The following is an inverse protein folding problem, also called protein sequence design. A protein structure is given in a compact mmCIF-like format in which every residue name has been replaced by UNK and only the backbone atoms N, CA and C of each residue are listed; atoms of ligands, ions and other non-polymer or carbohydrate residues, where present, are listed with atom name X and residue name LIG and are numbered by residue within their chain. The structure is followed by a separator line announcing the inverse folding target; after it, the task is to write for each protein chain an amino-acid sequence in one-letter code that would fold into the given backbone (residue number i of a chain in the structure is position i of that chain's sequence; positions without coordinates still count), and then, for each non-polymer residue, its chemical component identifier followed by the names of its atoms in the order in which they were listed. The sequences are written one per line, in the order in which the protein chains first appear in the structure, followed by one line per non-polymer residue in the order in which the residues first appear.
data_IF_491355389287
#
_entry.id   IF_491355389287
#
_cell.length_a   1.000
_cell.length_b   1.000
_cell.length_c   1.000
_cell.angle_alpha   90.00
_cell.angle_beta   90.00
_cell.angle_gamma   90.00
#
_symmetry.space_group_name_H-M   'P 1'
#
loop_
_entity.id
_entity.type
_entity.pdbx_description
1 polymer ?
#
# COMPACT_ATOMS: atom_id res chain seq x y z
N UNK A 1 0.97 25.61 -9.63
CA UNK A 1 0.15 25.22 -9.79
C UNK A 1 -1.29 25.25 -10.71
N UNK A 2 -1.75 26.49 -10.67
CA UNK A 2 -2.51 26.77 -11.22
C UNK A 2 -2.41 27.17 -12.53
N UNK A 3 -3.53 26.30 -13.54
CA UNK A 3 -3.21 26.33 -15.17
C UNK A 3 -1.88 25.56 -15.71
N UNK A 4 -1.78 24.53 -15.54
CA UNK A 4 -0.25 23.83 -15.94
C UNK A 4 -0.59 23.56 -17.78
N UNK A 5 0.35 23.33 -18.38
CA UNK A 5 0.47 22.93 -19.56
C UNK A 5 0.96 21.08 -18.87
N UNK A 6 0.09 20.22 -19.98
CA UNK A 6 -0.09 18.46 -19.44
C UNK A 6 1.39 18.30 -19.25
N UNK A 7 1.42 17.70 -18.18
CA UNK A 7 2.54 17.15 -17.44
C UNK A 7 2.96 15.99 -16.75
N UNK A 8 3.80 15.28 -16.29
CA UNK A 8 3.84 14.21 -15.43
C UNK A 8 4.56 14.83 -14.05
N UNK A 9 3.61 14.74 -12.78
CA UNK A 9 4.60 14.67 -11.60
C UNK A 9 4.48 13.60 -10.72
N UNK A 10 5.93 13.47 -10.07
CA UNK A 10 6.16 12.10 -9.00
C UNK A 10 6.38 13.21 -8.48
N UNK A 11 5.61 13.23 -6.96
CA UNK A 11 5.39 13.85 -5.65
C UNK A 11 5.72 12.98 -4.31
N UNK A 12 6.11 13.52 -3.23
CA UNK A 12 6.07 12.56 -2.21
C UNK A 12 4.96 13.32 -1.62
N UNK A 13 4.72 12.38 -0.59
CA UNK A 13 4.51 10.81 0.02
C UNK A 13 3.39 10.43 -0.82
N UNK A 14 3.90 8.87 -0.94
CA UNK A 14 3.51 7.83 -1.61
C UNK A 14 1.95 7.19 -1.56
N UNK A 15 2.30 7.80 -0.01
CA UNK A 15 0.76 7.43 0.34
C UNK A 15 -0.25 8.51 0.80
N UNK A 16 0.31 9.74 0.42
CA UNK A 16 -0.38 10.94 0.48
C UNK A 16 -0.78 11.31 2.09
N UNK A 17 -0.26 10.74 2.76
CA UNK A 17 -0.27 11.64 4.37
C UNK A 17 0.26 12.53 5.02
N UNK A 18 0.90 13.29 3.68
CA UNK A 18 1.85 14.90 3.70
C UNK A 18 2.60 15.05 2.59
N UNK A 19 3.40 15.86 2.80
CA UNK A 19 4.20 16.28 1.39
C UNK A 19 3.81 16.84 0.25
N UNK A 20 4.69 17.49 -0.83
CA UNK A 20 4.37 18.26 -1.68
C UNK A 20 3.24 17.50 -2.20
N UNK A 21 2.78 16.30 -2.41
CA UNK A 21 1.92 15.31 -3.46
C UNK A 21 0.40 16.17 -2.80
N UNK A 22 0.13 16.23 -1.56
CA UNK A 22 -0.80 17.39 -0.82
C UNK A 22 -0.92 18.55 -1.66
N UNK A 23 -0.14 19.22 -2.32
CA UNK A 23 -0.20 20.68 -2.55
C UNK A 23 -1.01 20.31 -3.88
N UNK A 24 -0.54 19.58 -4.53
CA UNK A 24 -1.09 18.86 -6.12
C UNK A 24 -2.59 18.17 -6.04
N UNK A 25 -2.81 17.46 -4.81
CA UNK A 25 -4.37 16.81 -4.67
C UNK A 25 -5.18 18.02 -4.07
N UNK A 26 -4.72 19.05 -3.30
CA UNK A 26 -5.82 20.37 -3.21
C UNK A 26 -5.80 21.18 -4.43
N UNK A 27 -4.92 21.48 -5.41
CA UNK A 27 -4.87 22.03 -7.01
C UNK A 27 -5.87 21.06 -7.76
N UNK A 28 -5.85 20.44 -7.70
CA UNK A 28 -6.04 19.10 -9.20
C UNK A 28 -6.72 18.60 -9.35
N UNK A 29 -7.33 18.04 -8.04
CA UNK A 29 -8.46 16.50 -7.51
C UNK A 29 -10.05 16.96 -8.07
N UNK A 30 -9.79 18.24 -8.06
CA UNK A 30 -11.33 18.47 -9.29
C UNK A 30 -11.67 18.95 -10.45
N UNK A 31 -10.47 18.52 -11.28
CA UNK A 31 -9.99 18.81 -12.57
C UNK A 31 -10.26 17.31 -13.08
N UNK A 32 -11.11 17.23 -13.73
CA UNK A 32 -11.84 15.48 -14.28
C UNK A 32 -10.66 15.43 -15.63
N UNK A 33 -9.97 15.72 -16.19
CA UNK A 33 -8.77 16.20 -16.95
C UNK A 33 -7.63 15.58 -16.03
N UNK A 34 -7.47 15.46 -15.31
CA UNK A 34 -6.14 14.97 -14.14
C UNK A 34 -6.54 13.57 -13.73
N UNK A 35 -5.27 12.53 -13.51
CA UNK A 35 -5.34 11.63 -12.76
C UNK A 35 -4.31 11.50 -12.09
N UNK A 36 -4.56 10.81 -10.88
CA UNK A 36 -3.96 10.20 -9.88
C UNK A 36 -3.30 9.13 -9.86
N UNK A 37 -2.37 8.14 -10.49
CA UNK A 37 -1.74 6.88 -10.37
C UNK A 37 -1.43 6.36 -9.47
N UNK A 38 -1.89 5.52 -8.35
CA UNK A 38 -1.05 4.59 -7.46
C UNK A 38 -0.18 3.51 -7.77
N UNK A 39 0.86 3.73 -7.52
CA UNK A 39 2.07 2.90 -8.28
C UNK A 39 2.60 1.82 -6.95
N UNK A 40 2.32 1.49 -6.31
CA UNK A 40 2.81 0.90 -4.88
C UNK A 40 1.56 1.10 -3.56
N UNK A 41 1.55 -0.23 -2.65
CA UNK A 41 0.89 -0.68 -1.88
C UNK A 41 0.30 0.66 -0.83
N UNK A 42 -0.81 0.78 -0.62
CA UNK A 42 -1.70 1.80 0.21
C UNK A 42 -2.44 1.18 1.46
N UNK A 43 -1.37 1.50 2.73
CA UNK A 43 -1.49 0.80 4.02
C UNK A 43 -2.72 1.07 4.53
N UNK A 44 -3.82 0.77 4.86
CA UNK A 44 -5.02 0.62 5.76
C UNK A 44 -5.08 2.05 6.63
N UNK A 45 -6.27 2.83 6.64
CA UNK A 45 -6.03 4.38 7.22
C UNK A 45 -5.44 5.47 7.11
N UNK A 46 -4.44 5.19 5.81
CA UNK A 46 -3.70 6.04 4.74
C UNK A 46 -4.68 7.17 4.01
N UNK A 47 -4.50 8.42 3.38
CA UNK A 47 -5.41 8.83 2.62
C UNK A 47 -5.55 8.57 1.63
N UNK A 48 -4.14 8.32 0.68
CA UNK A 48 -3.94 7.31 -0.52
C UNK A 48 -5.06 6.17 -0.58
N UNK A 49 -5.08 5.04 1.12
CA UNK A 49 -5.74 4.30 0.77
C UNK A 49 -7.81 4.16 0.89
N UNK A 50 -8.15 5.69 1.34
CA UNK A 50 -9.21 5.78 1.00
C UNK A 50 -9.55 6.31 -0.57
N UNK A 51 -8.76 7.28 -1.00
CA UNK A 51 -8.96 7.57 -2.59
C UNK A 51 -8.72 6.46 -3.19
N UNK A 52 -8.47 5.45 -3.18
CA UNK A 52 -8.14 4.20 -3.83
C UNK A 52 -9.12 3.13 -4.07
N UNK A 53 -9.72 3.48 -2.81
CA UNK A 53 -11.34 2.51 -2.05
C UNK A 53 -12.06 3.15 -2.95
N UNK A 54 -11.94 4.53 -3.75
CA UNK A 54 -13.01 5.11 -4.25
C UNK A 54 -14.44 6.46 -3.19
N UNK A 55 -13.30 6.81 -2.49
CA UNK A 55 -13.79 8.30 -1.50
C UNK A 55 -13.71 9.45 -2.60
N UNK A 56 -15.00 9.63 -2.60
CA UNK A 56 -15.00 11.11 -3.91
C UNK A 56 -15.29 12.18 -2.76
N UNK A 57 -15.37 12.48 -1.77
CA UNK A 57 -15.09 13.85 -0.40
C UNK A 57 -14.15 13.43 0.14
N UNK A 58 -13.02 14.49 0.35
CA UNK A 58 -12.31 14.37 1.20
C UNK A 58 -12.07 15.27 2.29
N UNK A 59 -11.93 14.83 3.57
CA UNK A 59 -11.67 16.30 4.33
C UNK A 59 -10.35 16.30 4.73
N UNK A 60 -9.82 17.85 3.89
CA UNK A 60 -8.58 17.89 4.74
C UNK A 60 -8.39 19.53 5.41
N UNK A 61 -7.60 19.78 6.29
CA UNK A 61 -7.17 20.81 6.95
C UNK A 61 -6.31 21.63 6.02
N UNK A 62 -6.97 23.12 5.53
CA UNK A 62 -5.98 24.06 4.73
C UNK A 62 -6.48 25.10 5.73
N UNK A 63 -5.33 25.99 5.85
CA UNK A 63 -4.71 27.02 6.79
C UNK A 63 -5.95 27.04 7.62
N UNK A 64 -5.79 25.90 8.92
CA UNK A 64 -6.55 25.77 9.95
C UNK A 64 -7.74 25.53 9.49
N UNK A 65 -8.64 25.70 8.74
CA UNK A 65 -9.71 25.57 8.10
C UNK A 65 -10.33 23.80 7.77
N UNK A 66 -11.28 23.46 8.34
CA UNK A 66 -11.59 22.25 7.61
C UNK A 66 -11.97 22.53 6.48
N UNK A 67 -11.95 21.40 5.29
CA UNK A 67 -12.48 21.71 3.85
C UNK A 67 -12.64 20.34 3.26
N UNK A 68 -13.86 20.22 2.26
CA UNK A 68 -13.55 18.90 1.71
C UNK A 68 -13.11 19.43 0.23
N UNK A 69 -12.74 18.55 0.27
CA UNK A 69 -12.50 18.53 -2.00
C UNK A 69 -12.88 17.33 -2.58
N UNK A 70 -13.11 17.61 -3.70
CA UNK A 70 -14.20 16.79 -4.40
C UNK A 70 -12.68 15.85 -5.34
N UNK A 71 -13.20 14.68 -5.58
CA UNK A 71 -11.85 13.75 -6.23
C UNK A 71 -12.51 13.77 -7.64
N UNK A 72 -12.82 14.62 -8.19
CA UNK A 72 -13.41 14.35 -9.80
C UNK A 72 -12.58 14.01 -10.94
N UNK A 73 -11.17 13.86 -10.30
CA UNK A 73 -9.84 13.53 -11.24
C UNK A 73 -10.35 11.83 -11.55
N UNK A 74 -9.45 11.30 -12.23
CA UNK A 74 -9.18 9.90 -12.66
C UNK A 74 -8.49 9.19 -11.47
N UNK A 75 -8.67 7.60 -10.76
CA UNK A 75 -8.12 7.49 -10.23
C UNK A 75 -7.55 5.83 -10.73
N UNK A 76 -6.43 5.93 -10.84
CA UNK A 76 -5.50 4.44 -11.59
C UNK A 76 -4.92 4.05 -10.51
N UNK A 77 -4.48 2.34 -10.41
CA UNK A 77 -3.94 1.89 -9.83
C UNK A 77 -3.41 1.15 -10.63
N UNK A 78 -1.89 1.17 -10.91
CA UNK A 78 -0.41 0.31 -11.60
C UNK A 78 0.42 -0.68 -10.87
N UNK A 79 -0.47 -2.16 -10.69
CA UNK A 79 0.23 -3.20 -10.08
C UNK A 79 1.79 -3.31 -10.70
N UNK A 80 2.71 -3.26 -9.77
CA UNK A 80 3.97 -4.06 -10.91
C UNK A 80 4.98 -3.12 -9.99
N UNK A 81 5.09 -2.30 -9.85
CA UNK A 81 5.72 -0.91 -9.41
C UNK A 81 6.21 -1.00 -7.86
N UNK A 82 5.74 -2.02 -6.94
CA UNK A 82 5.85 -1.79 -5.70
C UNK A 82 7.11 -2.18 -4.55
N UNK A 83 7.48 -2.68 -5.63
CA UNK A 83 8.67 -2.88 -4.79
C UNK A 83 8.84 -4.27 -3.72
N UNK A 84 7.70 -4.70 -3.97
CA UNK A 84 7.20 -6.13 -2.73
C UNK A 84 7.07 -7.09 -4.03
N UNK A 85 7.62 -8.56 -3.60
CA UNK A 85 7.17 -9.53 -4.01
C UNK A 85 6.10 -10.02 -3.88
N UNK A 86 5.10 -10.33 -4.63
CA UNK A 86 3.81 -10.98 -5.40
C UNK A 86 3.93 -12.26 -4.49
N UNK A 87 2.52 -12.89 -4.30
CA UNK A 87 2.21 -14.16 -3.26
C UNK A 87 2.79 -14.86 -4.29
N UNK A 88 2.74 -15.30 -5.49
CA UNK A 88 3.41 -16.04 -6.44
C UNK A 88 5.18 -16.07 -6.02
N UNK A 89 5.81 -15.16 -6.42
CA UNK A 89 7.12 -14.64 -5.98
C UNK A 89 7.46 -15.23 -4.10
N UNK A 90 6.53 -14.64 -3.39
CA UNK A 90 6.80 -15.50 -2.17
C UNK A 90 6.69 -16.61 -1.90
N UNK A 91 5.56 -17.35 -2.40
CA UNK A 91 5.90 -18.75 -2.26
C UNK A 91 7.70 -19.61 -3.44
N UNK A 92 7.46 -18.81 -4.44
CA UNK A 92 8.76 -19.50 -5.11
C UNK A 92 9.74 -19.49 -4.24
N UNK A 93 9.71 -17.65 -3.16
CA UNK A 93 11.51 -17.69 -2.82
C UNK A 93 11.22 -19.17 -1.71
N UNK A 94 10.24 -19.26 -0.87
CA UNK A 94 10.49 -20.40 0.05
C UNK A 94 10.64 -21.70 -0.48
N UNK A 95 10.10 -21.77 -2.10
CA UNK A 95 10.15 -23.16 -2.66
C UNK A 95 11.91 -23.45 -2.57
N UNK A 96 12.56 -22.33 -3.13
CA UNK A 96 13.94 -22.49 -3.43
C UNK A 96 14.76 -21.69 -2.03
N UNK A 97 14.63 -21.99 -1.26
CA UNK A 97 15.47 -21.85 -0.24
C UNK A 97 16.38 -22.71 -0.26
N UNK A 98 17.61 -22.82 -0.21
CA UNK A 98 18.68 -24.01 0.06
C UNK A 98 19.41 -23.35 1.51
N UNK A 99 19.50 -24.14 2.59
CA UNK A 99 18.80 -24.84 2.82
C UNK A 99 17.22 -24.42 3.55
N UNK A 100 16.59 -25.56 3.17
CA UNK A 100 15.24 -25.88 3.78
C UNK A 100 15.09 -25.30 5.29
N UNK A 101 14.37 -24.03 5.65
CA UNK A 101 14.09 -23.45 7.12
C UNK A 101 13.18 -25.19 8.15
N UNK A 102 13.37 -24.80 9.21
CA UNK A 102 12.98 -25.36 10.13
C UNK A 102 11.45 -24.91 10.44
N UNK A 103 11.91 -23.70 10.17
CA UNK A 103 10.84 -22.66 10.71
C UNK A 103 10.73 -21.20 9.62
N UNK A 104 9.32 -21.11 9.50
CA UNK A 104 9.48 -19.91 9.04
C UNK A 104 8.27 -18.72 9.62
N UNK A 105 8.28 -17.60 9.99
CA UNK A 105 8.00 -16.31 10.80
C UNK A 105 7.71 -15.10 9.74
N UNK A 106 5.80 -15.39 10.10
CA UNK A 106 5.74 -14.15 8.67
C UNK A 106 5.22 -13.06 9.56
N UNK A 107 5.73 -11.97 9.05
CA UNK A 107 5.33 -10.49 9.55
C UNK A 107 5.20 -9.20 8.53
N UNK A 108 5.00 -8.19 8.79
CA UNK A 108 4.93 -6.89 8.05
C UNK A 108 4.07 -6.98 6.52
N UNK A 109 2.66 -7.35 7.31
CA UNK A 109 1.59 -7.52 6.49
C UNK A 109 0.29 -7.30 7.32
N UNK A 110 -0.75 -7.52 6.74
CA UNK A 110 -1.98 -7.54 7.23
C UNK A 110 -2.29 -8.29 8.10
N UNK A 111 -3.01 -8.84 8.95
CA UNK A 111 -2.59 -9.88 10.12
C UNK A 111 -3.66 -11.31 9.52
N UNK A 112 -4.76 -10.72 8.53
CA UNK A 112 -5.42 -11.42 7.37
C UNK A 112 -4.43 -12.38 6.44
N UNK A 113 -3.78 -11.60 5.81
CA UNK A 113 -2.78 -11.89 4.56
C UNK A 113 -1.61 -12.30 5.67
N UNK A 114 -0.86 -12.21 6.23
CA UNK A 114 0.06 -13.42 6.69
C UNK A 114 -0.18 -14.63 7.48
N UNK A 115 -1.24 -14.64 7.97
CA UNK A 115 -2.13 -15.52 8.19
C UNK A 115 -2.13 -17.09 7.17
N UNK A 116 -2.76 -16.30 5.97
CA UNK A 116 -3.25 -16.99 4.80
C UNK A 116 -2.07 -17.41 4.51
N UNK A 117 -0.64 -16.61 3.97
CA UNK A 117 0.21 -17.25 3.26
C UNK A 117 1.18 -17.74 4.52
N UNK A 118 0.93 -17.86 5.84
CA UNK A 118 1.94 -18.65 6.87
C UNK A 118 0.87 -20.32 6.91
N UNK A 119 -0.15 -20.47 6.38
CA UNK A 119 -1.20 -21.53 6.28
C UNK A 119 -0.46 -22.11 4.62
N UNK A 120 -0.64 -21.33 3.85
CA UNK A 120 -0.07 -21.48 2.46
C UNK A 120 1.32 -21.95 2.58
N UNK A 121 2.41 -22.09 2.93
CA UNK A 121 3.22 -22.36 3.03
C UNK A 121 4.02 -23.75 4.13
N UNK A 122 2.61 -23.54 5.20
CA UNK A 122 2.73 -24.75 6.07
C UNK A 122 2.42 -26.38 5.07
N UNK A 123 0.84 -26.09 4.33
CA UNK A 123 0.19 -26.96 3.53
C UNK A 123 0.89 -27.29 2.53
N UNK A 124 1.97 -26.58 1.53
CA UNK A 124 2.13 -26.59 0.63
C UNK A 124 3.99 -27.60 0.46
N UNK A 125 4.77 -27.13 1.50
CA UNK A 125 6.31 -27.46 1.92
C UNK A 125 6.00 -28.13 3.36
N UNK A 126 5.42 -28.21 4.11
CA UNK A 126 5.42 -29.11 5.57
C UNK A 126 6.57 -28.18 6.91
N UNK A 127 6.56 -27.22 5.93
CA UNK A 127 7.24 -26.24 7.12
C UNK A 127 6.35 -25.85 8.41
N UNK A 128 6.75 -25.68 9.31
CA UNK A 128 6.51 -25.21 10.82
C UNK A 128 6.55 -23.41 10.29
N UNK A 129 5.25 -22.82 10.52
CA UNK A 129 4.83 -21.65 10.27
C UNK A 129 4.56 -20.54 11.05
N UNK A 130 5.05 -19.56 12.07
CA UNK A 130 3.86 -18.59 12.57
C UNK A 130 4.17 -17.18 12.07
N UNK A 131 2.52 -17.06 12.66
CA UNK A 131 2.50 -15.19 12.09
C UNK A 131 2.14 -14.62 13.33
N UNK A 132 3.12 -14.59 14.40
CA UNK A 132 2.84 -13.75 15.43
C UNK A 132 2.18 -12.50 15.80
N UNK A 133 1.68 -11.82 16.77
CA UNK A 133 1.04 -10.59 16.88
C UNK A 133 2.20 -9.81 17.84
N UNK A 134 1.98 -8.66 17.61
CA UNK A 134 2.88 -7.53 18.15
C UNK A 134 2.77 -7.42 19.50
N UNK A 135 4.27 -7.81 20.12
CA UNK A 135 4.38 -8.41 21.46
C UNK A 135 4.45 -9.75 21.92
N UNK A 136 3.86 -10.80 20.71
CA UNK A 136 3.97 -12.21 21.24
C UNK A 136 5.86 -12.27 21.21
N UNK A 137 6.28 -13.60 21.95
CA UNK A 137 7.68 -13.72 21.74
C UNK A 137 7.78 -15.36 21.48
N UNK A 138 8.23 -15.07 20.13
CA UNK A 138 8.51 -16.78 19.80
C UNK A 138 10.13 -17.61 20.18
N UNK A 139 10.33 -18.28 20.91
CA UNK A 139 11.49 -19.26 20.94
C UNK A 139 12.09 -20.05 19.92
N UNK A 140 13.33 -19.66 19.85
CA UNK A 140 14.20 -19.95 18.61
C UNK A 140 14.79 -21.16 19.23
N UNK A 141 14.90 -22.17 19.27
CA UNK A 141 15.75 -23.53 20.08
C UNK A 141 16.53 -24.17 18.72
#
# INVERSE_FOLDING_TARGET
LADPDPCIVLATSGMINGGPVMEYLKSWAEDEKCTITFVGYQAEGTLGRKIQKGWREIPLTIAGKMTTIKMNMNVETCDGFSGHSDRGQLLNYVGNMSPKPERIIFGHGEESKCLEISSAVHRRYNINTAAPMNLETIRLK
#
